data_IF_978106541663
#
_entry.id   IF_978106541663
#
_cell.length_a   1.000
_cell.length_b   1.000
_cell.length_c   1.000
_cell.angle_alpha   90.00
_cell.angle_beta   90.00
_cell.angle_gamma   90.00
#
_symmetry.space_group_name_H-M   'P 1'
#
loop_
_entity.id
_entity.type
_entity.pdbx_description
1 polymer ?
#
# COMPACT_ATOMS: atom_id res chain seq x y z
N UNK A 1 7.45 -23.22 16.35
CA UNK A 1 7.97 -21.19 16.18
C UNK A 1 7.20 -20.74 14.69
N UNK A 2 6.90 -19.92 14.20
CA UNK A 2 6.31 -19.47 12.96
C UNK A 2 6.58 -18.14 12.68
N UNK A 3 7.06 -17.28 11.34
CA UNK A 3 7.04 -15.96 10.71
C UNK A 3 6.20 -15.89 9.90
N UNK A 4 5.44 -15.00 9.35
CA UNK A 4 5.08 -15.06 7.85
C UNK A 4 6.25 -13.82 7.00
N UNK A 5 6.34 -14.28 5.89
CA UNK A 5 6.86 -13.40 4.53
C UNK A 5 6.24 -12.38 4.29
N UNK A 6 6.92 -10.81 4.87
CA UNK A 6 5.91 -9.76 4.68
C UNK A 6 7.15 -8.90 3.75
N UNK A 7 6.53 -8.13 2.84
CA UNK A 7 7.14 -7.19 2.36
C UNK A 7 6.18 -6.01 1.28
N UNK A 8 6.77 -5.05 0.83
CA UNK A 8 6.13 -4.49 0.00
C UNK A 8 5.56 -4.51 -1.51
N UNK A 9 4.36 -4.82 -2.32
CA UNK A 9 4.07 -4.94 -3.12
C UNK A 9 3.62 -3.23 -3.77
N UNK A 10 4.44 -2.64 -4.33
CA UNK A 10 3.70 -1.15 -4.71
C UNK A 10 3.86 -1.33 -6.44
N UNK A 11 2.66 -0.53 -6.89
CA UNK A 11 2.26 -0.13 -8.13
C UNK A 11 1.78 1.12 -7.99
N UNK A 12 3.26 2.26 -8.10
CA UNK A 12 2.92 3.79 -8.29
C UNK A 12 1.87 4.06 -9.35
N UNK A 13 1.34 5.37 -9.48
CA UNK A 13 1.07 6.03 -10.26
C UNK A 13 1.71 5.59 -11.80
N UNK A 14 1.00 6.11 -12.59
CA UNK A 14 1.91 5.86 -13.76
C UNK A 14 3.03 6.54 -14.33
N UNK A 15 2.54 8.34 -13.68
CA UNK A 15 3.57 9.08 -13.89
C UNK A 15 5.10 8.78 -12.84
N UNK A 16 5.06 8.03 -12.04
CA UNK A 16 5.67 7.52 -11.02
C UNK A 16 6.73 6.67 -12.01
N UNK A 17 5.55 5.75 -12.29
CA UNK A 17 6.50 4.06 -12.91
C UNK A 17 7.28 4.62 -13.97
N UNK A 18 7.23 5.86 -14.75
CA UNK A 18 7.61 6.14 -16.12
C UNK A 18 8.61 6.82 -15.76
N UNK A 19 8.72 7.66 -14.18
CA UNK A 19 10.06 7.94 -13.59
C UNK A 19 10.91 7.24 -13.28
N UNK A 20 10.16 6.22 -12.62
CA UNK A 20 11.67 5.07 -12.46
C UNK A 20 11.95 4.51 -13.69
N UNK A 21 11.65 4.27 -14.64
CA UNK A 21 11.85 3.23 -16.07
C UNK A 21 13.20 4.48 -16.01
N UNK A 22 12.66 6.04 -16.65
CA UNK A 22 13.82 7.02 -16.92
C UNK A 22 14.88 7.11 -15.98
N UNK A 23 14.47 6.61 -14.76
CA UNK A 23 15.91 6.45 -13.99
C UNK A 23 16.92 5.40 -13.75
N UNK A 24 16.29 4.27 -14.62
CA UNK A 24 16.52 3.06 -14.40
C UNK A 24 17.67 2.97 -16.03
N UNK A 25 16.36 3.76 -17.00
CA UNK A 25 17.43 4.28 -18.43
C UNK A 25 18.68 4.58 -18.66
N UNK A 26 18.71 5.72 -17.35
CA UNK A 26 19.30 6.46 -17.01
C UNK A 26 20.86 6.16 -16.73
N UNK A 27 20.69 4.80 -16.29
CA UNK A 27 22.31 4.20 -15.71
C UNK A 27 22.29 4.50 -14.37
N UNK A 28 20.68 4.60 -13.67
CA UNK A 28 20.09 5.02 -11.99
C UNK A 28 20.92 6.86 -11.67
N UNK A 29 21.37 7.58 -12.65
CA UNK A 29 21.38 8.89 -12.40
C UNK A 29 20.64 9.52 -12.29
N UNK A 30 19.72 10.50 -10.95
CA UNK A 30 18.28 11.13 -10.74
C UNK A 30 18.52 11.92 -12.16
N UNK A 31 17.14 12.41 -12.23
CA UNK A 31 16.55 13.50 -12.67
C UNK A 31 16.66 14.68 -12.49
N UNK A 32 16.91 15.78 -13.36
CA UNK A 32 17.62 16.82 -12.73
C UNK A 32 16.37 17.66 -12.51
N UNK A 33 15.23 17.63 -12.39
CA UNK A 33 14.44 18.03 -11.55
C UNK A 33 13.47 17.61 -10.86
N UNK A 34 12.60 16.80 -10.44
CA UNK A 34 10.97 16.38 -9.45
C UNK A 34 9.93 17.68 -8.97
N UNK A 35 8.97 16.85 -8.90
CA UNK A 35 7.60 17.19 -8.80
C UNK A 35 6.91 16.38 -8.28
N UNK A 36 6.42 16.84 -7.07
CA UNK A 36 5.24 15.99 -6.28
C UNK A 36 4.10 16.81 -6.95
N UNK A 37 3.16 15.81 -7.43
CA UNK A 37 1.59 15.86 -8.19
C UNK A 37 0.34 16.60 -6.82
N UNK A 38 0.43 17.36 -6.97
CA UNK A 38 -1.33 18.33 -6.03
C UNK A 38 -2.58 18.03 -6.58
N UNK A 39 -1.98 19.57 -7.50
CA UNK A 39 -3.11 20.32 -7.96
C UNK A 39 -3.81 19.74 -9.35
N UNK A 40 -2.74 19.28 -10.00
CA UNK A 40 -2.68 18.80 -11.21
C UNK A 40 -3.38 17.37 -11.28
N UNK A 41 -3.55 16.64 -10.12
CA UNK A 41 -4.41 15.29 -10.32
C UNK A 41 -5.79 15.68 -10.69
N UNK A 42 -6.09 15.31 -11.80
CA UNK A 42 -7.55 15.07 -12.44
C UNK A 42 -8.53 14.42 -12.11
N UNK A 43 -8.20 12.98 -11.71
CA UNK A 43 -9.11 12.15 -11.09
C UNK A 43 -8.15 10.87 -10.32
N UNK A 44 -8.26 9.67 -9.95
CA UNK A 44 -8.24 8.72 -9.59
C UNK A 44 -8.20 8.19 -8.04
N UNK A 45 -7.74 7.09 -7.69
CA UNK A 45 -7.63 6.62 -5.99
C UNK A 45 -6.27 6.07 -6.01
N UNK A 46 -6.10 6.37 -4.08
CA UNK A 46 -5.22 5.67 -3.73
C UNK A 46 -5.32 3.92 -2.86
N UNK A 47 -5.10 3.12 -3.61
CA UNK A 47 -5.71 1.93 -2.96
C UNK A 47 -4.70 1.31 -2.14
N UNK A 48 -4.51 1.49 -1.05
CA UNK A 48 -3.70 0.85 0.42
C UNK A 48 -4.48 0.00 1.50
N UNK A 49 -3.98 -0.84 1.38
CA UNK A 49 -4.27 -2.13 2.19
C UNK A 49 -2.99 -3.18 2.13
N UNK A 50 -3.14 -4.21 3.05
CA UNK A 50 -2.72 -5.45 3.13
C UNK A 50 -3.26 -6.58 2.79
N UNK A 51 -2.10 -7.38 2.11
CA UNK A 51 -3.07 -8.76 1.75
C UNK A 51 -2.43 -9.82 2.18
N UNK A 52 -3.26 -10.70 2.56
CA UNK A 52 -3.53 -12.08 3.82
C UNK A 52 -3.46 -12.82 2.52
N UNK A 53 -2.24 -13.77 2.52
CA UNK A 53 -2.18 -14.76 1.53
C UNK A 53 -2.16 -15.99 2.01
N UNK A 54 -2.32 -17.35 1.73
CA UNK A 54 -1.98 -18.89 2.42
C UNK A 54 -3.51 -19.60 3.26
N UNK A 55 -4.27 -18.85 3.50
CA UNK A 55 -5.61 -19.28 4.31
C UNK A 55 -6.47 -20.37 3.32
N UNK A 56 -6.94 -20.77 3.74
CA UNK A 56 -8.30 -22.17 3.08
C UNK A 56 -9.36 -21.04 2.17
N UNK A 57 -9.60 -19.73 2.33
CA UNK A 57 -10.38 -18.84 1.89
C UNK A 57 -9.30 -18.10 0.67
N UNK A 58 -8.15 -18.34 0.50
CA UNK A 58 -7.43 -18.04 -0.77
C UNK A 58 -6.25 -16.85 -0.28
N UNK A 59 -7.02 -15.79 -0.88
CA UNK A 59 -6.51 -14.28 -0.34
C UNK A 59 -7.24 -13.40 0.55
N UNK A 60 -6.91 -12.22 1.24
CA UNK A 60 -7.67 -11.35 1.78
C UNK A 60 -7.39 -10.49 1.39
N UNK A 61 -7.30 -9.28 1.26
CA UNK A 61 -7.32 -7.96 0.44
C UNK A 61 -7.81 -7.31 1.86
N UNK A 62 -7.32 -6.41 2.87
CA UNK A 62 -8.34 -5.28 3.80
C UNK A 62 -6.84 -3.92 3.45
N UNK A 63 -8.01 -3.19 3.12
CA UNK A 63 -7.25 -1.60 3.31
C UNK A 63 -8.25 -0.64 2.56
N UNK A 64 -7.88 0.82 2.70
CA UNK A 64 -8.40 2.19 2.52
C UNK A 64 -8.42 2.41 0.35
N UNK A 65 -9.72 2.63 -0.30
CA UNK A 65 -9.70 3.03 -1.33
C UNK A 65 -10.31 4.29 -1.08
N UNK A 66 -9.60 5.47 -1.21
CA UNK A 66 -9.58 7.04 -1.44
C UNK A 66 -9.35 7.67 -2.83
N UNK A 67 -10.48 8.17 -3.31
CA UNK A 67 -10.41 9.25 -3.87
C UNK A 67 -9.71 10.35 -4.00
N UNK A 68 -8.73 10.85 -4.83
CA UNK A 68 -8.36 12.04 -4.73
C UNK A 68 -9.53 13.48 -4.68
N UNK A 69 -10.31 13.50 -5.54
CA UNK A 69 -11.92 14.18 -5.42
C UNK A 69 -12.48 14.25 -4.08
N UNK A 70 -12.88 12.81 -3.35
CA UNK A 70 -12.64 12.44 -2.06
C UNK A 70 -12.09 13.44 -0.96
N UNK A 71 -10.73 12.70 -1.04
CA UNK A 71 -9.43 13.75 0.21
C UNK A 71 -9.91 15.26 -0.19
N UNK A 72 -10.03 15.28 -1.70
CA UNK A 72 -9.99 16.96 -1.34
C UNK A 72 -11.06 17.93 -0.77
N UNK A 73 -11.97 17.37 -0.51
CA UNK A 73 -13.65 17.45 0.14
C UNK A 73 -13.59 17.45 1.53
N UNK A 74 -12.94 15.93 1.90
CA UNK A 74 -12.32 16.00 3.59
C UNK A 74 -11.36 16.88 4.27
N UNK A 75 -10.64 17.07 3.21
CA UNK A 75 -9.40 18.01 3.76
C UNK A 75 -8.71 18.69 2.80
N UNK A 76 -8.92 19.93 2.69
CA UNK A 76 -8.29 20.59 1.41
C UNK A 76 -6.77 20.66 1.25
N UNK A 77 -6.59 20.86 0.25
CA UNK A 77 -4.65 20.16 -0.24
C UNK A 77 -4.21 19.03 0.20
N UNK A 78 -5.31 18.33 0.19
CA UNK A 78 -4.23 16.93 0.38
C UNK A 78 -4.65 15.90 -0.99
N UNK A 79 -4.21 15.34 -1.44
CA UNK A 79 -4.46 14.39 -2.40
C UNK A 79 -4.57 12.72 -1.62
N UNK A 80 -5.25 11.91 -2.42
CA UNK A 80 -5.86 10.28 -1.64
C UNK A 80 -4.59 10.21 -0.92
N UNK A 81 -3.41 9.48 -1.40
CA UNK A 81 -2.19 9.12 -1.03
C UNK A 81 -1.71 10.34 0.08
N UNK A 82 -1.81 11.23 0.05
CA UNK A 82 -1.16 12.14 1.48
C UNK A 82 -2.36 12.51 2.68
N UNK A 83 -3.40 12.31 2.54
CA UNK A 83 -4.63 12.12 3.38
C UNK A 83 -4.54 10.67 3.96
N UNK A 84 -4.21 9.49 3.37
CA UNK A 84 -4.22 8.54 3.76
C UNK A 84 -2.99 8.50 5.32
N UNK A 85 -1.96 9.26 4.62
CA UNK A 85 -1.08 9.44 5.85
C UNK A 85 -0.83 10.08 7.10
N UNK A 86 -1.70 11.19 6.89
CA UNK A 86 -1.86 12.02 7.34
C UNK A 86 -3.09 11.62 8.67
N UNK A 87 -3.74 10.77 7.90
CA UNK A 87 -5.31 10.18 9.12
C UNK A 87 -4.25 9.40 10.11
N UNK A 88 -3.57 8.97 9.18
CA UNK A 88 -2.70 7.65 10.50
C UNK A 88 -1.78 8.84 11.16
N UNK A 89 -0.99 9.45 10.73
CA UNK A 89 -0.58 10.26 11.79
C UNK A 89 -1.57 10.89 13.34
N UNK A 90 -2.60 11.71 12.27
CA UNK A 90 -3.75 12.11 13.60
C UNK A 90 -3.85 11.04 14.23
N UNK A 91 -3.88 9.64 13.79
CA UNK A 91 -4.56 8.64 14.81
C UNK A 91 -3.00 8.14 16.26
N UNK A 92 -2.08 8.52 15.58
CA UNK A 92 -0.69 8.40 16.51
C UNK A 92 -0.94 9.47 17.33
N UNK A 93 -0.95 10.51 17.11
CA UNK A 93 -1.00 11.67 17.73
C UNK A 93 -1.87 11.55 18.79
N UNK A 94 -3.10 11.28 18.63
CA UNK A 94 -4.44 11.14 19.66
C UNK A 94 -4.25 10.18 20.54
N UNK A 95 -3.25 8.50 19.72
CA UNK A 95 -2.92 8.02 21.08
C UNK A 95 -1.69 8.43 21.87
N UNK A 96 -0.74 8.82 21.55
CA UNK A 96 0.18 9.55 22.21
C UNK A 96 0.26 10.63 23.36
N UNK A 97 -0.91 11.18 23.17
CA UNK A 97 -1.81 11.77 24.03
C UNK A 97 -2.49 11.28 24.92
N UNK A 98 -2.94 10.20 24.78
CA UNK A 98 -3.78 9.13 25.83
C UNK A 98 -2.55 8.58 26.49
N UNK A 99 -1.66 8.23 25.85
CA UNK A 99 -0.50 7.44 26.12
C UNK A 99 0.97 8.56 26.37
N UNK A 100 1.08 9.03 27.01
CA UNK A 100 1.95 9.83 26.98
C UNK A 100 3.59 9.78 28.07
N UNK A 101 3.39 8.34 28.54
CA UNK A 101 4.63 7.48 29.04
C UNK A 101 4.72 6.26 28.53
N UNK A 102 4.42 6.08 27.25
CA UNK A 102 4.55 4.94 26.54
C UNK A 102 6.01 4.44 26.39
N UNK A 103 6.82 5.62 26.13
CA UNK A 103 8.63 5.19 25.63
C UNK A 103 8.63 5.65 24.30
N UNK A 104 8.89 4.53 23.71
CA UNK A 104 9.80 4.67 22.43
C UNK A 104 8.83 3.58 21.57
N UNK A 105 7.96 3.39 20.73
CA UNK A 105 6.59 2.59 20.38
C UNK A 105 6.62 2.53 19.00
N UNK A 106 6.34 1.11 18.71
CA UNK A 106 5.78 1.33 16.91
C UNK A 106 4.50 1.17 16.65
N UNK A 107 4.15 1.35 15.54
CA UNK A 107 2.41 0.89 15.22
C UNK A 107 1.88 -0.31 15.39
N UNK A 108 3.07 -1.40 15.61
CA UNK A 108 2.21 -2.68 15.91
C UNK A 108 2.26 -2.40 17.66
N UNK A 109 2.80 -1.95 18.37
CA UNK A 109 3.19 -1.77 19.32
C UNK A 109 2.14 -0.89 20.11
N UNK A 110 0.40 -0.22 19.48
CA UNK A 110 -0.25 0.94 19.67
C UNK A 110 -1.46 0.36 19.71
N UNK A 111 -2.73 0.67 20.06
CA UNK A 111 -4.21 -0.09 20.11
C UNK A 111 -4.42 0.54 18.54
N UNK A 112 -4.61 -0.20 17.71
CA UNK A 112 -5.13 0.12 16.51
C UNK A 112 -6.52 0.96 16.68
N UNK A 113 -7.33 0.58 17.28
CA UNK A 113 -8.45 1.14 17.34
C UNK A 113 -9.17 2.39 17.90
N UNK A 114 -7.79 2.69 18.03
CA UNK A 114 -7.97 4.15 18.53
C UNK A 114 -7.40 5.08 17.07
N UNK A 115 -6.60 4.48 16.84
CA UNK A 115 -6.11 5.12 15.63
C UNK A 115 -6.83 4.96 14.61
N UNK A 116 -7.99 3.95 14.12
CA UNK A 116 -8.68 3.69 13.40
C UNK A 116 -9.88 4.08 13.47
N UNK A 117 -10.20 4.46 14.87
CA UNK A 117 -11.20 5.61 15.36
C UNK A 117 -11.15 7.22 14.56
N UNK A 118 -10.24 7.52 14.85
CA UNK A 118 -9.29 8.79 14.43
C UNK A 118 -9.12 9.11 12.99
N UNK A 119 -8.40 8.17 12.18
CA UNK A 119 -8.24 7.66 10.75
C UNK A 119 -9.23 7.58 9.68
N UNK A 120 -10.24 6.75 10.37
CA UNK A 120 -11.34 5.83 9.29
C UNK A 120 -12.19 7.18 8.67
N UNK A 121 -12.54 8.12 8.97
CA UNK A 121 -13.20 9.06 8.20
C UNK A 121 -12.81 10.19 7.30
N UNK A 122 -11.33 10.04 7.37
CA UNK A 122 -10.15 10.51 6.12
C UNK A 122 -9.47 8.98 4.85
N UNK A 123 -10.46 7.71 5.28
CA UNK A 123 -9.78 6.97 4.38
C UNK A 123 -10.79 5.97 3.51
N UNK A 124 -11.82 6.77 2.93
CA UNK A 124 -13.03 6.77 1.95
C UNK A 124 -13.52 5.48 2.07
N UNK A 125 -13.30 4.52 1.39
CA UNK A 125 -14.39 3.10 1.46
C UNK A 125 -12.96 1.94 2.07
N UNK A 126 -13.58 2.00 3.43
CA UNK A 126 -12.59 0.75 4.15
C UNK A 126 -13.36 -1.07 3.55
N UNK A 127 -12.38 -1.66 3.44
CA UNK A 127 -13.40 -2.59 2.41
C UNK A 127 -12.58 -3.83 2.62
N UNK A 128 -12.68 -4.84 3.07
CA UNK A 128 -12.32 -6.24 2.87
C UNK A 128 -12.62 -7.27 2.03
N UNK A 129 -11.48 -8.16 0.87
CA UNK A 129 -12.34 -8.74 -0.11
C UNK A 129 -11.45 -9.99 0.01
N UNK A 130 -12.57 -11.01 -0.07
CA UNK A 130 -11.27 -12.20 -0.48
C UNK A 130 -11.74 -12.62 -2.12
N UNK A 131 -10.58 -13.27 -2.91
CA UNK A 131 -9.93 -13.88 -4.01
C UNK A 131 -9.28 -15.17 -3.77
N UNK A 132 -9.38 -15.73 -4.95
CA UNK A 132 -9.30 -16.82 -5.24
C UNK A 132 -7.90 -16.89 -6.14
N UNK A 133 -7.28 -15.97 -6.36
CA UNK A 133 -6.29 -15.44 -7.22
C UNK A 133 -5.06 -15.95 -6.27
N UNK A 134 -3.85 -16.30 -7.44
CA UNK A 134 -2.87 -16.97 -7.43
C UNK A 134 -1.83 -16.63 -7.76
N UNK A 135 -0.47 -16.36 -7.29
CA UNK A 135 0.61 -15.96 -7.94
C UNK A 135 0.99 -16.62 -9.60
N UNK A 136 0.26 -18.17 -9.38
CA UNK A 136 0.45 -19.39 -10.75
C UNK A 136 -0.62 -19.09 -12.20
N UNK A 137 -1.58 -17.73 -11.41
CA UNK A 137 -2.44 -17.39 -12.00
C UNK A 137 -2.56 -17.69 -13.79
N UNK A 138 -1.59 -16.73 -13.75
CA UNK A 138 -1.19 -16.17 -14.87
C UNK A 138 0.38 -16.32 -15.68
N UNK A 139 1.09 -17.12 -15.95
CA UNK A 139 2.58 -18.07 -15.64
C UNK A 139 2.41 -18.25 -17.84
N UNK A 140 3.28 -17.22 -17.79
CA UNK A 140 3.60 -17.70 -20.11
C UNK A 140 3.75 -18.86 -19.80
N UNK A 141 2.96 -19.51 -20.89
CA UNK A 141 3.34 -20.85 -21.31
C UNK A 141 4.57 -20.63 -22.64
N UNK A 142 5.27 -19.31 -23.02
CA UNK A 142 6.20 -19.29 -23.95
C UNK A 142 7.47 -19.56 -23.47
N UNK A 143 7.74 -19.31 -22.25
CA UNK A 143 8.79 -19.61 -21.44
C UNK A 143 8.83 -20.44 -19.89
N UNK A 144 9.60 -21.11 -19.90
CA UNK A 144 9.83 -22.46 -18.98
C UNK A 144 10.38 -21.54 -17.53
N UNK A 145 9.01 -20.94 -16.93
CA UNK A 145 10.03 -20.11 -15.72
C UNK A 145 9.62 -20.97 -14.54
N UNK A 146 10.66 -21.18 -13.68
CA UNK A 146 10.88 -22.12 -12.59
C UNK A 146 9.69 -21.92 -11.58
N UNK A 147 9.41 -22.56 -10.80
CA UNK A 147 7.88 -22.83 -9.65
C UNK A 147 7.60 -23.76 -8.82
N UNK A 148 7.02 -22.62 -7.85
CA UNK A 148 6.97 -23.95 -6.76
C UNK A 148 5.46 -24.63 -6.76
N UNK A 149 5.25 -25.53 -6.47
CA UNK A 149 3.98 -26.21 -6.02
C UNK A 149 2.90 -25.54 -5.39
N UNK A 150 3.48 -25.08 -3.97
CA UNK A 150 2.82 -24.34 -3.36
C UNK A 150 2.77 -22.94 -3.74
N UNK A 151 1.64 -22.18 -3.89
CA UNK A 151 1.41 -21.35 -4.85
C UNK A 151 1.97 -19.51 -4.14
N UNK A 152 2.06 -19.89 -3.06
CA UNK A 152 2.37 -18.76 -2.04
C UNK A 152 3.81 -18.77 -1.70
N UNK A 153 4.86 -19.32 -2.54
CA UNK A 153 6.00 -19.37 -1.82
C UNK A 153 6.50 -17.87 -2.79
N UNK A 154 7.70 -17.46 -2.34
CA UNK A 154 8.23 -16.14 -2.96
C UNK A 154 8.78 -16.24 -4.44
N UNK A 155 9.44 -17.45 -4.93
CA UNK A 155 9.86 -18.10 -5.87
C UNK A 155 8.73 -17.82 -6.91
N UNK A 156 6.95 -18.19 -6.39
CA UNK A 156 5.97 -17.53 -7.57
C UNK A 156 5.63 -16.44 -7.86
N UNK A 157 5.95 -15.27 -6.63
CA UNK A 157 5.68 -13.97 -6.61
C UNK A 157 6.64 -13.09 -7.55
N UNK A 158 7.99 -13.23 -6.97
CA UNK A 158 9.37 -12.80 -7.57
C UNK A 158 8.96 -12.76 -9.09
N UNK A 159 8.85 -11.80 -9.68
CA UNK A 159 9.55 -11.61 -11.18
C UNK A 159 10.71 -11.76 -11.08
N UNK A 160 11.50 -12.68 -11.87
CA UNK A 160 12.84 -12.62 -12.14
C UNK A 160 13.19 -11.97 -13.46
N UNK A 161 14.53 -11.20 -13.14
CA UNK A 161 14.85 -10.38 -14.85
C UNK A 161 16.26 -11.30 -15.17
#
# INVERSE_FOLDING_TARGET
MYRPTVHYAYRPCDDALLSIDEFAGRGWRMQDNKRIMRDEIVDGADELGVLLMGNDKGVYWYGSRLTTPQARRLAPHNTATSLQVVAGIMGGIVWALENPRAGVVEPDDIDYRTVMRVARPYLGELVGVYDTWTPLDQRSPLFDTPYDEDPWQFLNVRVPW
#
